data_IF_650261114822
#
_entry.id   IF_650261114822
#
_cell.length_a   1.000
_cell.length_b   1.000
_cell.length_c   1.000
_cell.angle_alpha   90.00
_cell.angle_beta   90.00
_cell.angle_gamma   90.00
#
_symmetry.space_group_name_H-M   'P 1'
#
loop_
_entity.id
_entity.type
_entity.pdbx_description
1 polymer ?
#
# COMPACT_ATOMS: atom_id res chain seq x y z
N UNK A 1 6.11 -14.84 -11.73
CA UNK A 1 5.02 -14.27 -11.02
C UNK A 1 5.73 -15.25 -9.65
N UNK A 2 6.00 -14.42 -9.17
CA UNK A 2 6.82 -15.13 -7.24
C UNK A 2 5.27 -15.55 -6.42
N UNK A 3 5.68 -16.90 -6.21
CA UNK A 3 4.64 -17.42 -5.35
C UNK A 3 5.63 -17.37 -4.18
N UNK A 4 4.77 -16.05 -3.77
CA UNK A 4 4.74 -15.71 -1.77
C UNK A 4 4.46 -16.37 -0.78
N UNK A 5 3.91 -17.44 -1.36
CA UNK A 5 3.61 -18.84 -0.32
C UNK A 5 4.70 -19.68 -0.21
N UNK A 6 5.60 -19.93 -1.28
CA UNK A 6 6.58 -20.62 -1.17
C UNK A 6 7.83 -19.91 -0.51
N UNK A 7 8.15 -18.21 -0.86
CA UNK A 7 9.25 -17.81 -0.01
C UNK A 7 8.92 -17.26 1.04
N UNK A 8 7.81 -17.36 1.94
CA UNK A 8 7.52 -17.24 2.67
C UNK A 8 8.14 -18.62 3.96
N UNK A 9 7.27 -19.17 2.84
CA UNK A 9 7.84 -20.99 3.87
C UNK A 9 8.71 -21.04 3.86
N UNK A 10 9.84 -20.75 3.21
CA UNK A 10 11.18 -21.04 2.79
C UNK A 10 11.93 -20.46 4.15
N UNK A 11 11.54 -19.15 3.86
CA UNK A 11 12.51 -17.84 4.70
C UNK A 11 12.05 -18.27 6.48
N UNK A 12 10.49 -18.77 6.25
CA UNK A 12 9.75 -19.24 8.16
C UNK A 12 10.85 -20.45 8.20
N UNK A 13 11.24 -21.48 7.47
CA UNK A 13 12.09 -22.45 7.64
C UNK A 13 13.34 -22.10 8.08
N UNK A 14 14.06 -20.96 7.73
CA UNK A 14 15.48 -20.54 7.62
C UNK A 14 15.83 -20.04 8.87
N UNK A 15 14.80 -19.33 9.15
CA UNK A 15 14.56 -18.85 10.42
C UNK A 15 14.36 -19.35 11.73
N UNK A 16 14.40 -20.94 11.58
CA UNK A 16 14.13 -21.74 12.69
C UNK A 16 12.73 -21.68 13.16
N UNK A 17 11.35 -21.00 12.39
CA UNK A 17 10.28 -21.38 12.05
C UNK A 17 9.47 -22.58 11.74
N UNK A 18 8.28 -22.02 11.89
CA UNK A 18 7.46 -22.66 10.91
C UNK A 18 6.11 -21.75 10.32
N UNK A 19 5.82 -21.87 9.08
CA UNK A 19 4.59 -21.33 8.52
C UNK A 19 3.35 -22.15 9.25
N UNK A 20 2.78 -21.38 9.87
CA UNK A 20 1.05 -21.25 10.80
C UNK A 20 0.31 -21.73 10.13
N UNK A 21 -0.69 -22.56 10.29
CA UNK A 21 -1.89 -22.32 9.97
C UNK A 21 -2.30 -20.80 9.55
N UNK A 22 -2.30 -19.90 10.53
CA UNK A 22 -2.51 -18.48 10.70
C UNK A 22 -2.28 -17.18 9.68
N UNK A 23 -0.40 -17.68 9.53
CA UNK A 23 0.28 -17.30 9.11
C UNK A 23 -0.13 -16.89 7.45
N UNK A 24 0.02 -18.55 7.26
CA UNK A 24 -0.85 -18.84 5.90
C UNK A 24 -2.06 -18.45 5.54
N UNK A 25 -2.94 -18.29 6.29
CA UNK A 25 -4.53 -17.83 5.87
C UNK A 25 -4.41 -16.16 5.92
N UNK A 26 -3.41 -15.56 6.64
CA UNK A 26 -2.83 -14.15 6.73
C UNK A 26 -2.81 -13.76 5.12
N UNK A 27 -1.35 -14.58 5.09
CA UNK A 27 -0.95 -14.26 3.12
C UNK A 27 -1.85 -14.68 2.49
N UNK A 28 -2.48 -15.76 2.44
CA UNK A 28 -3.68 -16.02 1.47
C UNK A 28 -4.20 -14.88 1.25
N UNK A 29 -5.24 -14.07 2.44
CA UNK A 29 -5.68 -13.12 2.09
C UNK A 29 -5.56 -11.98 1.36
N UNK A 30 -4.44 -11.75 1.86
CA UNK A 30 -3.37 -10.61 1.23
C UNK A 30 -3.44 -10.82 -0.08
N UNK A 31 -2.64 -11.44 -0.54
CA UNK A 31 -2.66 -11.59 -2.00
C UNK A 31 -4.26 -11.94 -3.11
N UNK A 32 -5.01 -12.68 -2.34
CA UNK A 32 -6.27 -12.31 -3.09
C UNK A 32 -7.13 -11.20 -2.92
N UNK A 33 -6.95 -10.16 -1.74
CA UNK A 33 -7.31 -9.06 -1.61
C UNK A 33 -6.57 -8.09 -3.03
N UNK A 34 -5.28 -8.46 -3.28
CA UNK A 34 -4.87 -7.44 -4.31
C UNK A 34 -4.11 -6.18 -3.75
N UNK A 35 -4.39 -5.42 -4.22
CA UNK A 35 -3.97 -3.51 -4.04
C UNK A 35 -2.91 -3.65 -2.74
N UNK A 36 -3.37 -2.58 -2.14
CA UNK A 36 -2.58 -1.91 -0.94
C UNK A 36 -3.37 -2.29 0.30
N UNK A 37 -3.87 -3.90 0.91
CA UNK A 37 -5.09 -3.79 1.80
C UNK A 37 -4.49 -3.47 2.79
N UNK A 38 -5.25 -1.81 4.04
CA UNK A 38 -5.00 -1.96 5.53
C UNK A 38 -5.24 -3.74 6.17
N UNK A 39 -3.94 -3.48 7.60
CA UNK A 39 -3.95 -4.57 8.51
C UNK A 39 -5.40 -5.12 9.29
N UNK A 40 -6.20 -3.89 9.17
CA UNK A 40 -8.02 -4.03 9.19
C UNK A 40 -8.45 -4.89 8.40
N UNK A 41 -8.35 -4.28 6.85
CA UNK A 41 -9.17 -5.18 6.11
C UNK A 41 -8.59 -6.68 5.81
N UNK A 42 -7.10 -6.73 5.99
CA UNK A 42 -6.80 -7.67 5.85
C UNK A 42 -7.27 -9.16 6.99
N UNK A 43 -8.28 -8.47 8.15
CA UNK A 43 -7.82 -9.00 9.51
C UNK A 43 -9.42 -9.27 9.30
N UNK A 44 -10.46 -8.22 8.52
CA UNK A 44 -11.97 -8.63 8.59
C UNK A 44 -11.95 -9.69 7.29
N UNK A 45 -11.18 -9.52 6.08
CA UNK A 45 -11.49 -11.14 5.25
C UNK A 45 -10.92 -12.25 5.96
N UNK A 46 -9.80 -12.33 6.34
CA UNK A 46 -9.12 -13.49 7.18
C UNK A 46 -10.44 -14.15 8.04
N UNK A 47 -11.08 -13.11 8.99
CA UNK A 47 -12.20 -13.64 10.01
C UNK A 47 -13.69 -14.32 9.16
N UNK A 48 -13.50 -14.42 7.97
CA UNK A 48 -14.74 -14.83 7.32
C UNK A 48 -14.34 -16.77 7.30
N UNK A 49 -12.76 -16.73 7.39
CA UNK A 49 -12.36 -17.85 7.23
C UNK A 49 -12.10 -18.32 8.48
N UNK A 50 -11.68 -17.69 9.23
CA UNK A 50 -11.22 -18.17 11.07
C UNK A 50 -11.52 -16.82 12.04
N UNK A 51 -13.08 -17.17 12.30
CA UNK A 51 -13.58 -16.37 13.13
C UNK A 51 -12.74 -15.59 14.53
N UNK A 52 -11.94 -16.89 14.97
CA UNK A 52 -10.78 -16.60 16.20
C UNK A 52 -10.19 -15.77 16.38
N UNK A 53 -9.33 -15.37 14.40
CA UNK A 53 -8.46 -14.83 14.32
C UNK A 53 -8.01 -13.31 15.00
N UNK A 54 -7.00 -13.28 16.19
CA UNK A 54 -6.90 -12.44 16.62
C UNK A 54 -6.12 -11.13 15.87
N UNK A 55 -6.23 -9.85 15.89
CA UNK A 55 -5.54 -8.78 15.06
C UNK A 55 -4.36 -8.40 15.11
N UNK A 56 -3.86 -8.92 17.00
CA UNK A 56 -2.29 -8.71 16.93
C UNK A 56 -1.73 -9.64 16.44
N UNK A 57 -2.50 -10.73 15.61
CA UNK A 57 -1.39 -12.20 15.11
C UNK A 57 -2.01 -11.46 13.91
N UNK A 58 -2.18 -10.57 12.85
CA UNK A 58 -2.29 -10.24 11.51
C UNK A 58 -0.91 -8.94 11.73
N UNK A 59 -1.05 -8.03 12.59
CA UNK A 59 0.40 -7.26 13.06
C UNK A 59 1.53 -7.77 12.90
N UNK A 60 1.24 -9.02 13.82
CA UNK A 60 3.09 -9.73 13.87
C UNK A 60 3.13 -10.42 12.83
N UNK A 61 1.87 -10.82 12.03
CA UNK A 61 2.47 -11.89 10.58
C UNK A 61 3.40 -10.62 9.44
N UNK A 62 2.16 -9.67 9.41
CA UNK A 62 2.72 -8.53 8.29
C UNK A 62 4.14 -8.13 9.10
N UNK A 63 4.27 -7.67 9.84
CA UNK A 63 5.45 -7.28 10.58
C UNK A 63 6.76 -8.27 10.45
N UNK A 64 6.33 -9.56 10.18
CA UNK A 64 7.42 -10.33 10.25
C UNK A 64 7.64 -10.80 8.55
N UNK A 65 6.64 -10.42 7.67
CA UNK A 65 6.97 -10.70 6.52
C UNK A 65 7.73 -9.70 6.07
N UNK A 66 7.77 -7.98 6.67
CA UNK A 66 8.35 -7.03 6.21
C UNK A 66 9.62 -7.41 6.41
N UNK A 67 10.10 -7.88 7.45
CA UNK A 67 11.27 -8.03 8.04
C UNK A 67 12.33 -8.82 7.26
N UNK A 68 10.94 -9.33 7.04
CA UNK A 68 11.49 -11.04 5.97
C UNK A 68 11.78 -10.36 4.29
N UNK A 69 11.56 -9.23 3.76
CA UNK A 69 11.44 -8.72 2.66
C UNK A 69 10.61 -9.25 1.91
N UNK A 70 8.99 -9.69 2.04
CA UNK A 70 8.53 -10.20 1.35
C UNK A 70 6.99 -9.76 0.93
N UNK A 71 6.74 -8.87 2.08
CA UNK A 71 5.62 -7.45 1.63
C UNK A 71 6.58 -6.13 2.51
N UNK A 72 6.34 -5.08 1.11
CA UNK A 72 6.61 -3.77 1.57
C UNK A 72 5.50 -2.94 2.47
N UNK A 73 5.56 -1.91 3.68
CA UNK A 73 4.56 -1.24 3.66
C UNK A 73 4.53 0.29 3.52
N UNK A 74 3.23 0.57 2.86
CA UNK A 74 3.64 2.39 2.59
C UNK A 74 2.43 3.21 3.19
N UNK A 75 3.07 4.12 4.12
CA UNK A 75 2.15 4.96 4.68
C UNK A 75 1.41 5.71 3.45
N UNK A 76 0.53 5.53 2.99
CA UNK A 76 -0.68 6.46 2.06
C UNK A 76 -1.59 6.90 2.79
N UNK A 77 -1.62 8.48 2.50
CA UNK A 77 -2.55 9.54 3.01
C UNK A 77 -3.56 9.47 2.14
N UNK A 78 -4.76 8.80 2.28
CA UNK A 78 -5.79 8.16 1.47
C UNK A 78 -7.35 8.69 2.37
N UNK A 79 -8.21 9.27 1.52
CA UNK A 79 -9.19 9.33 2.00
C UNK A 79 -9.74 10.84 2.79
N UNK A 80 -10.57 11.28 2.87
CA UNK A 80 -11.42 12.40 3.72
C UNK A 80 -11.06 12.66 5.03
N UNK A 81 -11.04 11.66 5.79
CA UNK A 81 -10.75 11.38 7.18
C UNK A 81 -8.94 11.83 7.25
N UNK A 82 -8.27 12.16 6.37
CA UNK A 82 -6.79 12.05 6.18
C UNK A 82 -6.11 10.67 7.48
N UNK A 83 -6.58 10.29 7.39
CA UNK A 83 -5.98 8.72 8.69
C UNK A 83 -4.79 8.29 7.60
N UNK A 84 -3.47 8.04 8.19
CA UNK A 84 -2.66 7.77 8.00
C UNK A 84 -2.64 6.05 8.25
N UNK A 85 -3.05 5.52 7.24
CA UNK A 85 -3.25 4.16 7.13
C UNK A 85 -1.91 3.61 7.11
N UNK A 86 -1.36 2.27 7.40
CA UNK A 86 -0.19 1.51 7.20
C UNK A 86 -1.11 0.61 5.95
N UNK A 87 -0.76 0.91 4.72
CA UNK A 87 -0.81 -0.09 3.91
C UNK A 87 0.14 -1.49 3.28
N UNK A 88 -0.25 -2.52 2.64
CA UNK A 88 0.63 -3.57 2.76
C UNK A 88 0.17 -4.08 1.69
N UNK A 89 1.66 -4.26 0.45
CA UNK A 89 1.88 -4.65 -0.71
C UNK A 89 2.96 -5.75 -0.78
N UNK A 90 2.77 -7.10 -1.95
CA UNK A 90 3.52 -7.98 -1.68
C UNK A 90 4.64 -7.18 -2.57
N UNK A 91 6.15 -7.35 -1.77
CA UNK A 91 7.01 -6.93 -3.04
C UNK A 91 7.24 -7.60 -4.22
N UNK A 92 7.37 -6.70 -5.19
CA UNK A 92 7.36 -7.45 -6.47
C UNK A 92 8.72 -6.69 -7.21
N UNK A 93 9.29 -7.06 -8.44
CA UNK A 93 11.06 -7.42 -8.75
C UNK A 93 11.15 -5.89 -9.18
N UNK A 94 9.67 -5.52 -9.67
CA UNK A 94 9.78 -4.53 -10.35
C UNK A 94 9.29 -3.23 -10.07
N UNK A 95 10.33 -2.10 -9.57
CA UNK A 95 9.87 -1.11 -8.87
C UNK A 95 9.18 -0.39 -9.50
N UNK A 96 8.03 -0.15 -8.69
CA UNK A 96 6.47 0.79 -8.67
C UNK A 96 6.48 1.87 -7.90
N UNK A 97 5.51 2.51 -8.37
CA UNK A 97 4.97 3.85 -7.33
C UNK A 97 3.59 3.99 -7.43
N UNK A 98 2.72 4.81 -6.97
CA UNK A 98 1.31 5.38 -6.03
C UNK A 98 0.99 6.65 -6.59
N UNK A 99 -0.37 6.55 -7.11
CA UNK A 99 -1.21 7.56 -7.15
C UNK A 99 -2.23 7.46 -6.15
N UNK A 100 -2.51 8.23 -4.81
CA UNK A 100 -3.81 7.98 -4.18
C UNK A 100 -4.44 9.08 -4.54
N UNK A 101 -5.56 8.40 -4.48
CA UNK A 101 -6.93 9.15 -4.41
C UNK A 101 -7.43 9.95 -3.31
N UNK A 102 -7.52 10.91 -2.94
CA UNK A 102 -7.28 11.80 -2.13
C UNK A 102 -8.78 12.05 -1.23
N UNK A 103 -9.88 12.04 -2.27
CA UNK A 103 -11.84 11.36 -2.46
C UNK A 103 -12.09 10.18 -1.57
N UNK A 104 -11.19 8.83 -2.44
CA UNK A 104 -12.27 8.06 -2.68
C UNK A 104 -10.75 6.76 -1.85
N UNK A 105 -9.74 7.29 -1.74
CA UNK A 105 -8.84 6.25 -1.26
C UNK A 105 -8.15 5.35 -2.27
N UNK A 106 -8.46 5.30 -3.30
CA UNK A 106 -8.18 4.30 -4.02
C UNK A 106 -6.87 4.31 -4.54
N UNK A 107 -5.98 3.57 -5.01
CA UNK A 107 -5.12 3.90 -5.61
C UNK A 107 -4.62 2.72 -7.00
N UNK A 108 -3.47 3.57 -7.40
CA UNK A 108 -3.25 3.12 -8.78
C UNK A 108 -1.92 3.77 -8.89
N UNK A 109 -1.34 1.92 -9.24
CA UNK A 109 0.25 1.36 -9.30
C UNK A 109 1.15 1.82 -10.65
N UNK A 110 1.82 2.75 -10.52
CA UNK A 110 2.57 2.93 -12.22
C UNK A 110 3.82 3.28 -12.52
N UNK A 111 4.81 2.39 -13.18
CA UNK A 111 6.09 2.18 -13.69
C UNK A 111 6.13 3.19 -14.53
N UNK A 112 7.38 4.30 -13.84
CA UNK A 112 7.87 5.14 -14.07
C UNK A 112 9.60 5.43 -14.96
N UNK A 113 10.07 5.71 -15.92
CA UNK A 113 11.41 5.30 -16.49
C UNK A 113 12.37 6.84 -15.92
N UNK A 114 11.11 7.99 -15.89
CA UNK A 114 11.35 9.22 -15.37
C UNK A 114 12.23 9.07 -14.09
N UNK A 115 11.63 8.15 -12.69
CA UNK A 115 11.82 7.84 -11.74
C UNK A 115 13.61 7.45 -11.31
N UNK A 116 13.55 6.95 -12.48
CA UNK A 116 15.37 6.13 -12.74
C UNK A 116 16.47 7.07 -12.89
N UNK A 117 15.80 7.66 -14.00
CA UNK A 117 16.67 9.03 -14.11
C UNK A 117 16.89 9.74 -12.97
N UNK A 118 15.51 10.23 -12.40
CA UNK A 118 15.63 11.05 -11.25
C UNK A 118 16.52 10.68 -9.95
N UNK A 119 16.79 9.09 -9.66
CA UNK A 119 17.91 8.41 -9.29
C UNK A 119 19.49 8.41 -9.50
N UNK A 120 19.46 8.54 -10.90
CA UNK A 120 20.90 8.43 -11.10
C UNK A 120 21.25 10.01 -11.41
N UNK A 121 20.60 11.31 -11.26
CA UNK A 121 20.60 12.72 -11.26
C UNK A 121 21.26 13.04 -9.92
N UNK A 122 20.38 12.39 -9.06
CA UNK A 122 20.53 12.29 -7.38
C UNK A 122 21.92 11.94 -7.46
N UNK A 123 22.05 10.78 -7.56
CA UNK A 123 23.53 10.19 -7.54
C UNK A 123 24.80 10.70 -7.91
N UNK A 124 24.88 11.47 -9.28
CA UNK A 124 25.64 11.74 -9.76
C UNK A 124 25.98 13.29 -9.29
N UNK A 125 24.70 14.04 -8.60
CA UNK A 125 25.18 15.44 -8.09
C UNK A 125 25.53 15.29 -6.92
N UNK A 126 25.11 14.32 -5.67
CA UNK A 126 25.53 13.96 -4.34
C UNK A 126 26.69 13.44 -3.81
N UNK A 127 27.40 12.40 -5.12
CA UNK A 127 27.90 11.04 -4.98
C UNK A 127 27.05 10.30 -3.74
N UNK A 128 26.13 9.85 -3.93
CA UNK A 128 24.91 9.00 -3.27
C UNK A 128 24.92 7.86 -3.89
N UNK A 129 24.68 6.74 -3.26
CA UNK A 129 24.11 5.56 -4.02
C UNK A 129 22.53 5.77 -3.81
N UNK A 130 21.47 5.40 -4.76
CA UNK A 130 20.46 4.78 -4.61
C UNK A 130 19.87 3.76 -4.54
N UNK A 131 19.38 2.98 -3.27
CA UNK A 131 19.31 1.61 -3.49
C UNK A 131 18.00 1.46 -4.03
N UNK A 132 16.65 2.57 -3.67
CA UNK A 132 15.41 2.48 -4.07
C UNK A 132 14.97 3.64 -3.80
N UNK A 133 13.70 3.84 -4.70
CA UNK A 133 12.61 5.47 -4.37
C UNK A 133 11.03 4.80 -4.28
N UNK A 134 10.66 5.71 -3.29
CA UNK A 134 9.36 5.46 -3.35
C UNK A 134 8.49 6.94 -3.71
N UNK A 135 7.59 6.73 -5.00
CA UNK A 135 6.69 8.11 -5.09
C UNK A 135 5.31 7.72 -4.73
N UNK A 136 4.87 9.06 -4.47
CA UNK A 136 3.41 8.56 -4.07
C UNK A 136 2.96 10.25 -5.15
N UNK A 137 2.08 9.91 -5.33
CA UNK A 137 1.09 10.96 -6.21
C UNK A 137 -0.32 11.13 -5.95
N UNK A 138 -0.08 12.23 -5.02
CA UNK A 138 -1.85 12.58 -4.81
C UNK A 138 -2.69 13.88 -5.44
N UNK A 139 -3.74 13.17 -5.59
CA UNK A 139 -5.27 13.95 -6.38
C UNK A 139 -6.44 13.26 -6.41
N UNK A 140 -7.26 13.53 -7.70
CA UNK A 140 -8.21 13.11 -7.33
C UNK A 140 -8.65 11.38 -9.20
N UNK A 141 -8.92 10.48 -8.66
CA UNK A 141 -9.16 9.67 -9.80
C UNK A 141 -10.41 9.96 -10.75
N UNK A 142 -10.12 9.61 -11.58
CA UNK A 142 -11.22 9.87 -12.96
C UNK A 142 -12.88 10.10 -12.71
N UNK A 143 -12.68 8.93 -11.76
CA UNK A 143 -14.25 8.77 -11.26
C UNK A 143 -14.30 9.89 -10.48
N UNK A 144 -13.54 10.26 -9.38
CA UNK A 144 -13.82 10.88 -8.53
C UNK A 144 -14.25 12.61 -9.15
N UNK A 145 -13.04 13.02 -10.41
CA UNK A 145 -13.18 14.37 -11.02
C UNK A 145 -13.95 14.54 -11.75
N UNK A 146 -15.29 13.40 -12.22
CA UNK A 146 -16.32 13.53 -12.71
C UNK A 146 -17.39 14.04 -11.47
N UNK A 147 -17.33 13.79 -11.03
CA UNK A 147 -18.37 13.93 -9.94
C UNK A 147 -18.02 15.14 -8.87
N UNK A 148 -16.96 15.57 -9.14
CA UNK A 148 -16.68 16.98 -8.41
C UNK A 148 -17.09 18.30 -9.76
N UNK A 149 -16.46 17.52 -10.31
CA UNK A 149 -16.89 18.57 -11.80
C UNK A 149 -18.52 18.63 -12.19
N UNK A 150 -19.74 17.97 -11.46
CA UNK A 150 -20.76 17.64 -11.65
C UNK A 150 -21.24 18.38 -10.64
N UNK A 151 -20.83 18.48 -9.24
CA UNK A 151 -21.60 19.48 -8.70
C UNK A 151 -21.60 21.27 -8.99
N UNK A 152 -22.56 21.81 -9.21
CA UNK A 152 -22.68 23.28 -9.36
C UNK A 152 -22.17 24.61 -8.14
N UNK A 153 -20.64 24.62 -8.50
CA UNK A 153 -20.33 25.89 -7.81
C UNK A 153 -21.57 26.52 -7.04
N UNK A 154 -21.52 26.33 -5.50
CA UNK A 154 -22.45 27.26 -4.76
C UNK A 154 -21.66 28.71 -4.76
N UNK A 155 -22.11 29.88 -5.62
CA UNK A 155 -21.21 31.16 -5.89
C UNK A 155 -21.13 31.96 -4.68
N UNK A 156 -20.01 31.85 -3.43
CA UNK A 156 -19.75 32.34 -2.61
C UNK A 156 -20.11 33.93 -3.10
N UNK A 157 -21.29 34.25 -2.87
CA UNK A 157 -21.57 35.75 -3.00
C UNK A 157 -21.10 36.15 -1.56
N UNK A 158 -19.44 37.07 -1.61
CA UNK A 158 -18.89 37.76 -1.10
C UNK A 158 -20.17 39.55 -0.97
N UNK A 159 -20.95 39.23 0.19
CA UNK A 159 -21.69 40.31 0.34
C UNK A 159 -20.49 41.53 1.50
N UNK A 160 -20.03 42.22 1.02
CA UNK A 160 -19.25 43.23 1.39
C UNK A 160 -20.26 44.38 1.87
N UNK A 161 -20.71 44.39 3.10
CA UNK A 161 -21.61 45.51 3.57
C UNK A 161 -20.50 46.22 4.52
N UNK A 162 -21.07 47.37 3.70
CA UNK A 162 -20.06 49.11 4.79
C UNK A 162 -20.06 49.08 5.79
#
# INVERSE_FOLDING_TARGET
MRDLMIEATATARAGGGRMTPQRRLILQTLNELGGHPTADEICAAARQHETSLNPSTVYRTLAWLEGAGLVDHCHLDAGPDNRHSERFDPVTPIEHHHFVCTACGGVIEFESSRVEIIKQEFAGQHGAEVERSALTLYGLCPGCRTMTAALPTASRSHDGGL
#
